data_IF_583264989514
#
_entry.id   IF_583264989514
#
_cell.length_a   1.000
_cell.length_b   1.000
_cell.length_c   1.000
_cell.angle_alpha   90.00
_cell.angle_beta   90.00
_cell.angle_gamma   90.00
#
_symmetry.space_group_name_H-M   'P 1'
#
loop_
_entity.id
_entity.type
_entity.pdbx_description
1 polymer ?
#
# COMPACT_ATOMS: atom_id res chain seq x y z
N UNK A 1 0.07 14.34 15.53
CA UNK A 1 -0.98 13.38 15.23
C UNK A 1 -1.13 12.52 13.90
N UNK A 2 -0.99 12.77 12.78
CA UNK A 2 -0.93 12.03 11.52
C UNK A 2 0.28 10.87 11.80
N UNK A 3 1.18 11.24 11.85
CA UNK A 3 2.52 9.78 12.29
C UNK A 3 1.67 8.62 12.88
N UNK A 4 0.67 8.95 13.76
CA UNK A 4 0.33 7.55 14.49
C UNK A 4 -0.43 6.88 13.65
N UNK A 5 -1.73 7.50 12.82
CA UNK A 5 -2.93 6.80 12.27
C UNK A 5 -2.40 6.43 10.46
N UNK A 6 -1.04 6.51 10.36
CA UNK A 6 -0.71 6.25 8.98
C UNK A 6 -0.83 5.18 8.29
N UNK A 7 -0.29 3.73 9.46
CA UNK A 7 -0.46 2.58 9.29
C UNK A 7 -2.22 2.40 9.13
N UNK A 8 -3.13 2.70 9.92
CA UNK A 8 -4.43 2.03 10.16
C UNK A 8 -5.04 2.92 8.82
N UNK A 9 -5.12 3.96 8.86
CA UNK A 9 -5.33 4.38 7.61
C UNK A 9 -5.08 4.07 5.94
N UNK A 10 -3.96 3.65 6.19
CA UNK A 10 -3.51 2.62 4.97
C UNK A 10 -4.29 1.35 4.21
N UNK A 11 -4.30 0.70 5.91
CA UNK A 11 -5.03 -0.41 5.68
C UNK A 11 -6.42 -0.37 5.49
N UNK A 12 -7.09 0.69 6.06
CA UNK A 12 -8.61 0.54 5.53
C UNK A 12 -8.95 1.20 3.75
N UNK A 13 -7.72 1.11 3.56
CA UNK A 13 -7.89 2.59 1.91
C UNK A 13 -7.68 1.06 1.12
N UNK A 14 -6.47 0.51 1.42
CA UNK A 14 -6.05 -1.00 1.06
C UNK A 14 -7.11 -1.84 1.50
N UNK A 15 -7.50 -2.48 2.44
CA UNK A 15 -8.99 -2.71 2.37
C UNK A 15 -10.06 -3.08 1.70
N UNK A 16 -11.10 -2.21 1.31
CA UNK A 16 -11.35 -1.24 0.30
C UNK A 16 -10.93 -1.76 -1.30
N UNK A 17 -10.10 -1.53 -2.02
CA UNK A 17 -9.35 -2.11 -2.78
C UNK A 17 -9.16 -3.68 -2.94
N UNK A 18 -8.86 -4.45 -1.91
CA UNK A 18 -8.67 -5.60 -2.15
C UNK A 18 -10.10 -5.91 -1.74
N UNK A 19 -11.04 -5.95 -1.47
CA UNK A 19 -12.75 -6.18 -1.10
C UNK A 19 -13.33 -5.96 -2.81
N UNK A 20 -13.06 -4.54 -3.05
CA UNK A 20 -13.27 -4.58 -4.40
C UNK A 20 -13.05 -5.72 -5.32
N UNK A 21 -11.37 -5.79 -5.51
CA UNK A 21 -10.88 -6.38 -6.59
C UNK A 21 -11.74 -8.32 -6.29
N UNK A 22 -11.31 -8.53 -5.19
CA UNK A 22 -12.24 -10.23 -4.69
C UNK A 22 -13.93 -9.92 -5.47
N UNK A 23 -14.58 -9.21 -5.17
CA UNK A 23 -16.17 -8.85 -5.36
C UNK A 23 -16.18 -9.42 -6.81
N UNK A 24 -15.13 -8.57 -7.53
CA UNK A 24 -15.31 -8.25 -8.95
C UNK A 24 -14.73 -9.51 -9.52
N UNK A 25 -14.00 -10.07 -8.93
CA UNK A 25 -13.52 -11.32 -9.49
C UNK A 25 -14.34 -12.05 -9.94
N UNK A 26 -15.72 -12.61 -9.10
CA UNK A 26 -17.18 -13.37 -8.70
C UNK A 26 -17.67 -13.40 -9.88
N UNK A 27 -17.45 -11.64 -10.74
CA UNK A 27 -18.49 -11.47 -11.54
C UNK A 27 -17.53 -11.72 -12.96
N UNK A 28 -16.78 -12.50 -13.07
CA UNK A 28 -15.31 -12.40 -14.28
C UNK A 28 -14.68 -11.24 -15.06
N UNK A 29 -14.79 -10.34 -14.00
CA UNK A 29 -13.89 -8.67 -14.48
C UNK A 29 -12.80 -8.85 -14.06
N UNK A 30 -11.53 -8.95 -14.76
CA UNK A 30 -10.25 -9.32 -14.22
C UNK A 30 -9.56 -7.21 -13.99
N UNK A 31 -10.14 -7.30 -12.79
CA UNK A 31 -9.45 -6.56 -11.45
C UNK A 31 -8.27 -7.38 -10.26
N UNK A 32 -7.86 -7.62 -10.89
CA UNK A 32 -6.73 -8.48 -10.19
C UNK A 32 -5.62 -7.18 -9.65
N UNK A 33 -5.17 -6.23 -11.20
CA UNK A 33 -4.52 -5.79 -10.09
C UNK A 33 -4.92 -4.59 -9.42
N UNK A 34 -5.97 -4.22 -9.38
CA UNK A 34 -6.10 -3.19 -8.09
C UNK A 34 -5.93 -3.85 -6.56
N UNK A 35 -6.19 -5.04 -6.88
CA UNK A 35 -6.01 -5.90 -5.58
C UNK A 35 -4.53 -6.32 -5.04
N UNK A 36 -3.58 -6.17 -5.88
CA UNK A 36 -2.38 -6.20 -5.87
C UNK A 36 -1.74 -5.35 -5.31
N UNK A 37 -1.74 -3.99 -6.23
CA UNK A 37 -1.54 -2.92 -5.51
C UNK A 37 -2.11 -2.45 -4.46
N UNK A 38 -3.60 -2.76 -4.26
CA UNK A 38 -3.99 -2.19 -2.76
C UNK A 38 -3.99 -2.90 -1.72
N UNK A 39 -3.21 -4.51 -1.85
CA UNK A 39 -2.00 -5.27 -0.62
C UNK A 39 -0.85 -4.62 -0.66
N UNK A 40 -0.24 -3.82 -1.87
CA UNK A 40 0.83 -3.44 -1.74
C UNK A 40 1.20 -2.18 -0.86
N UNK A 41 0.02 -1.34 -1.45
CA UNK A 41 -0.29 0.28 -0.63
C UNK A 41 -0.19 -0.38 0.82
N UNK A 42 -0.75 -1.31 1.35
CA UNK A 42 -1.24 -1.57 2.56
C UNK A 42 0.64 -2.18 3.35
N UNK A 43 1.44 -2.83 2.62
CA UNK A 43 2.69 -2.95 3.39
C UNK A 43 3.27 -1.82 2.95
N UNK A 44 3.50 -1.48 2.42
CA UNK A 44 3.83 0.56 2.08
C UNK A 44 3.70 1.09 3.03
N UNK A 45 2.18 1.73 3.63
CA UNK A 45 1.84 2.35 4.44
C UNK A 45 2.04 2.16 5.77
N UNK A 46 2.13 -0.09 6.50
CA UNK A 46 2.24 -0.02 7.51
C UNK A 46 4.12 0.22 7.94
N UNK A 47 4.86 -0.11 6.69
CA UNK A 47 6.53 -0.46 6.98
C UNK A 47 6.55 0.90 7.66
N UNK A 48 6.10 2.66 6.62
CA UNK A 48 6.24 3.28 7.14
C UNK A 48 6.16 4.17 8.41
N UNK A 49 4.70 3.67 8.42
CA UNK A 49 3.98 3.68 10.09
C UNK A 49 4.94 3.18 11.22
N UNK A 50 5.62 2.10 10.92
CA UNK A 50 6.33 1.75 11.67
C UNK A 50 7.47 2.15 12.34
N UNK A 51 7.88 2.60 11.01
CA UNK A 51 9.56 3.45 11.00
C UNK A 51 9.35 5.07 12.09
N UNK A 52 7.96 5.63 11.40
CA UNK A 52 7.78 6.98 11.92
C UNK A 52 7.52 6.92 13.24
N UNK A 53 6.93 6.36 14.05
CA UNK A 53 6.89 6.08 15.15
C UNK A 53 7.78 5.09 16.32
N UNK A 54 8.99 4.89 15.30
CA UNK A 54 10.06 5.02 16.83
C UNK A 54 10.18 5.99 17.21
N UNK A 55 11.36 6.42 18.40
CA UNK A 55 11.97 6.98 19.41
C UNK A 55 12.58 8.10 18.24
N UNK A 56 13.40 7.47 17.43
CA UNK A 56 14.47 7.99 16.66
C UNK A 56 14.22 7.44 14.85
N UNK A 57 13.16 8.22 14.65
CA UNK A 57 12.70 7.26 13.12
C UNK A 57 14.24 7.58 11.47
N UNK A 58 14.44 6.58 11.44
CA UNK A 58 15.50 6.30 10.15
C UNK A 58 14.49 7.28 8.39
N UNK A 59 14.51 8.71 8.56
CA UNK A 59 14.17 9.39 7.77
C UNK A 59 14.67 8.92 5.52
N UNK A 60 15.92 8.21 6.02
CA UNK A 60 16.37 7.35 4.79
C UNK A 60 15.74 6.26 4.16
N UNK A 61 14.99 5.41 5.42
CA UNK A 61 14.29 4.03 5.49
C UNK A 61 12.86 4.48 4.72
N UNK A 62 12.50 5.52 5.21
CA UNK A 62 11.00 5.95 5.08
C UNK A 62 11.23 6.47 3.58
N UNK A 63 12.28 7.27 2.84
CA UNK A 63 12.11 7.54 1.65
C UNK A 63 12.86 6.52 0.87
N UNK A 64 13.56 5.57 1.13
CA UNK A 64 13.54 4.02 0.45
C UNK A 64 12.32 3.33 0.04
N UNK A 65 11.36 3.10 1.33
CA UNK A 65 10.80 2.60 0.78
C UNK A 65 9.43 3.09 0.28
N UNK A 66 9.09 4.29 0.58
CA UNK A 66 8.44 5.36 -0.91
C UNK A 66 9.11 5.00 -2.22
N UNK A 67 10.15 5.24 -2.30
CA UNK A 67 10.88 5.41 -4.36
C UNK A 67 10.53 3.83 -4.57
N UNK A 68 11.23 2.78 -3.58
CA UNK A 68 10.88 1.18 -4.06
C UNK A 68 9.12 1.09 -4.32
N UNK A 69 8.19 1.74 -3.03
CA UNK A 69 6.78 1.59 -3.38
C UNK A 69 6.65 1.94 -5.14
N UNK A 70 6.75 3.37 -5.28
CA UNK A 70 6.56 3.62 -6.16
C UNK A 70 7.12 3.29 -7.51
N UNK A 71 7.93 2.78 -7.60
CA UNK A 71 8.76 1.96 -8.64
C UNK A 71 7.73 0.89 -8.80
N UNK A 72 7.92 -0.15 -7.70
CA UNK A 72 6.67 -1.10 -7.67
C UNK A 72 5.56 -1.51 -8.33
N UNK A 73 4.75 -0.25 -8.31
CA UNK A 73 3.40 0.29 -8.78
C UNK A 73 3.25 0.61 -9.71
N UNK A 74 4.50 1.43 -10.23
CA UNK A 74 4.54 2.00 -11.51
C UNK A 74 4.86 0.80 -12.45
N UNK A 75 5.72 -0.05 -12.01
CA UNK A 75 5.96 -1.29 -12.85
C UNK A 75 4.48 -2.42 -13.04
N UNK A 76 3.98 -2.29 -11.90
CA UNK A 76 2.60 -3.33 -11.95
C UNK A 76 1.51 -2.43 -13.31
N UNK A 77 1.14 -0.98 -13.63
CA UNK A 77 0.74 -0.40 -14.36
C UNK A 77 0.99 -0.66 -15.86
N UNK A 78 2.53 -1.14 -16.49
CA UNK A 78 3.44 -1.29 -17.16
C UNK A 78 3.16 -2.89 -17.68
N UNK A 79 2.49 -3.61 -16.80
CA UNK A 79 2.97 -5.20 -16.90
C UNK A 79 1.39 -5.74 -17.24
N UNK A 80 0.32 -4.68 -16.48
CA UNK A 80 -1.00 -5.04 -16.82
C UNK A 80 -1.53 -4.05 -18.05
#
# INVERSE_FOLDING_TARGET
MIKKYLGIVGFLLSFVGITISAYYKFYGMDIEPLGEISFFVWITTWTISSEINKEKPRKWWVYTVLILSLVAISAMFFVF
#
